data_IF_739036340735
#
_entry.id   IF_739036340735
#
_cell.length_a   1.000
_cell.length_b   1.000
_cell.length_c   1.000
_cell.angle_alpha   90.00
_cell.angle_beta   90.00
_cell.angle_gamma   90.00
#
_symmetry.space_group_name_H-M   'P 1'
#
loop_
_entity.id
_entity.type
_entity.pdbx_description
1 polymer ?
#
# COMPACT_ATOMS: atom_id res chain seq x y z
N UNK A 1 5.43 -10.07 -33.00
CA UNK A 1 4.72 -9.02 -32.87
C UNK A 1 3.65 -9.08 -32.90
N UNK A 2 2.86 -8.90 -31.70
CA UNK A 2 1.43 -9.08 -31.52
C UNK A 2 0.57 -7.30 -32.12
N UNK A 3 -0.15 -6.95 -33.33
CA UNK A 3 -1.07 -6.38 -33.53
C UNK A 3 -1.84 -6.15 -32.95
N UNK A 4 -2.18 -5.02 -32.08
CA UNK A 4 -3.29 -4.19 -31.52
C UNK A 4 -3.84 -3.59 -32.72
N UNK A 5 -5.16 -4.08 -32.90
CA UNK A 5 -6.11 -3.26 -33.46
C UNK A 5 -6.65 -2.02 -32.44
N UNK A 6 -6.87 -1.09 -33.41
CA UNK A 6 -7.41 0.33 -32.53
C UNK A 6 -8.50 0.34 -31.77
N UNK A 7 -9.69 -0.53 -32.13
CA UNK A 7 -10.80 -1.15 -30.80
C UNK A 7 -10.04 -2.04 -29.86
N UNK A 8 -9.38 -3.04 -30.00
CA UNK A 8 -8.51 -3.61 -28.86
C UNK A 8 -7.83 -2.43 -27.94
N UNK A 9 -7.62 -1.52 -28.60
CA UNK A 9 -6.51 -0.38 -27.96
C UNK A 9 -7.67 0.56 -27.04
N UNK A 10 -8.43 0.55 -27.28
CA UNK A 10 -9.49 1.52 -26.55
C UNK A 10 -10.07 0.59 -24.98
N UNK A 11 -10.23 -0.43 -25.40
CA UNK A 11 -10.91 -0.88 -24.16
C UNK A 11 -9.43 -1.25 -23.23
N UNK A 12 -8.29 -1.15 -23.40
CA UNK A 12 -7.67 -1.68 -22.13
C UNK A 12 -6.69 -0.45 -22.26
N UNK A 13 -6.56 0.38 -23.00
CA UNK A 13 -6.15 2.08 -22.59
C UNK A 13 -7.14 3.46 -21.99
N UNK A 14 -6.92 3.96 -21.22
CA UNK A 14 -7.46 4.90 -19.76
C UNK A 14 -6.78 6.12 -20.41
N UNK A 15 -6.93 7.78 -20.00
CA UNK A 15 -6.50 8.50 -20.05
C UNK A 15 -5.84 8.51 -18.65
N UNK A 16 -4.55 8.93 -18.41
CA UNK A 16 -3.83 9.13 -17.38
C UNK A 16 -3.38 10.65 -17.04
N UNK A 17 -4.18 11.59 -17.01
CA UNK A 17 -4.15 12.82 -16.44
C UNK A 17 -4.07 13.20 -14.57
N UNK A 18 -5.17 11.59 -14.81
CA UNK A 18 -4.82 11.79 -13.31
C UNK A 18 -4.87 10.39 -12.89
N UNK A 19 -4.43 9.41 -11.96
CA UNK A 19 -4.05 8.15 -11.75
C UNK A 19 -4.45 8.34 -10.05
N UNK A 20 -5.32 7.06 -9.95
CA UNK A 20 -5.39 6.59 -8.46
C UNK A 20 -4.10 6.32 -7.49
N UNK A 21 -4.06 6.61 -6.16
CA UNK A 21 -2.71 6.48 -5.91
C UNK A 21 -2.64 4.76 -5.63
N UNK A 22 -4.02 4.00 -5.65
CA UNK A 22 -3.73 2.31 -5.81
C UNK A 22 -3.15 2.25 -7.28
N UNK A 23 -3.60 2.84 -8.24
CA UNK A 23 -2.73 2.46 -9.95
C UNK A 23 -1.32 2.98 -9.57
N UNK A 24 -1.08 3.72 -9.04
CA UNK A 24 0.43 4.63 -8.90
C UNK A 24 1.61 3.41 -7.85
N UNK A 25 1.19 2.44 -7.40
CA UNK A 25 1.75 1.69 -6.49
C UNK A 25 2.51 1.14 -7.58
N UNK A 26 4.15 1.16 -6.37
CA UNK A 26 5.58 1.10 -7.37
C UNK A 26 6.13 2.18 -8.20
N UNK A 27 5.36 3.09 -8.65
CA UNK A 27 5.53 4.43 -9.22
C UNK A 27 6.26 5.49 -8.83
N UNK A 28 7.12 6.45 -8.67
CA UNK A 28 7.49 7.22 -8.19
C UNK A 28 7.45 8.87 -9.74
N UNK A 29 7.36 9.93 -8.97
CA UNK A 29 6.70 11.14 -9.86
C UNK A 29 7.94 12.32 -9.49
N UNK A 30 8.73 13.05 -9.94
CA UNK A 30 9.27 14.33 -9.56
C UNK A 30 8.23 15.21 -8.54
N UNK A 31 7.26 15.34 -8.64
CA UNK A 31 6.19 16.31 -8.50
C UNK A 31 4.49 15.53 -8.26
N UNK A 32 3.94 15.43 -7.17
CA UNK A 32 2.79 14.92 -7.27
C UNK A 32 1.43 16.25 -6.35
N UNK A 33 0.35 16.67 -6.77
CA UNK A 33 -0.51 17.44 -6.64
C UNK A 33 -1.89 16.04 -6.32
N UNK A 34 -1.50 16.47 -4.74
CA UNK A 34 -3.12 15.39 -4.31
C UNK A 34 -3.81 16.10 -3.74
N UNK A 35 -5.08 15.63 -4.34
CA UNK A 35 -6.25 16.38 -3.76
C UNK A 35 -6.75 15.82 -2.72
N UNK A 36 -7.34 16.00 -1.54
CA UNK A 36 -7.59 15.51 -0.41
C UNK A 36 -9.02 16.50 -0.02
N UNK A 37 -10.27 15.94 0.07
CA UNK A 37 -11.34 16.66 0.19
C UNK A 37 -12.25 15.25 1.02
N UNK A 38 -13.21 16.00 1.51
CA UNK A 38 -14.07 15.47 2.48
C UNK A 38 -15.01 14.26 1.50
N UNK A 39 -15.18 14.24 0.76
CA UNK A 39 -15.94 13.30 -0.19
C UNK A 39 -15.64 12.16 -0.58
N UNK A 40 -14.19 12.21 -0.04
CA UNK A 40 -13.37 10.82 -0.51
C UNK A 40 -13.65 9.91 1.06
N UNK A 41 -14.10 10.32 1.86
CA UNK A 41 -15.23 9.35 2.65
C UNK A 41 -14.35 8.19 3.38
N UNK A 42 -14.61 7.04 3.10
CA UNK A 42 -13.76 6.09 3.63
C UNK A 42 -12.41 6.02 3.13
N UNK A 43 -12.11 6.77 2.34
CA UNK A 43 -11.14 6.11 1.63
C UNK A 43 -9.72 7.52 2.69
N UNK A 44 -10.09 8.52 3.34
CA UNK A 44 -9.18 9.11 3.95
C UNK A 44 -8.46 8.58 5.74
N UNK A 45 -7.76 7.91 4.81
CA UNK A 45 -6.62 6.99 5.96
C UNK A 45 -5.53 7.17 5.29
N UNK A 46 -4.90 6.93 6.75
CA UNK A 46 -3.27 7.70 7.14
C UNK A 46 -2.48 6.74 5.96
N UNK A 47 -2.90 4.93 6.25
CA UNK A 47 -1.95 4.53 4.73
C UNK A 47 -2.25 4.95 3.53
N UNK A 48 -3.50 5.42 3.17
CA UNK A 48 -3.32 5.62 1.52
C UNK A 48 -2.98 7.20 1.68
N UNK A 49 -2.81 8.20 2.40
CA UNK A 49 -2.37 9.27 2.97
C UNK A 49 -0.61 8.88 2.40
N UNK A 50 -0.07 8.44 3.37
CA UNK A 50 1.43 8.30 3.10
C UNK A 50 1.63 7.44 1.73
N UNK A 51 1.34 6.38 1.85
CA UNK A 51 1.24 6.21 -0.09
C UNK A 51 1.34 6.86 -1.02
N UNK A 52 0.16 8.28 -0.87
CA UNK A 52 0.38 9.13 -1.81
C UNK A 52 1.64 10.00 -1.72
N UNK A 53 1.71 10.96 -0.48
CA UNK A 53 2.85 11.60 -0.32
C UNK A 53 4.24 10.62 -0.77
N UNK A 54 4.83 9.64 -0.74
CA UNK A 54 5.81 8.68 -0.74
C UNK A 54 5.71 8.57 -2.08
N UNK A 55 4.59 9.30 -3.06
CA UNK A 55 4.75 9.01 -4.38
C UNK A 55 5.92 9.74 -5.43
N UNK A 56 5.77 11.30 -4.34
CA UNK A 56 6.61 12.04 -4.75
C UNK A 56 8.41 11.89 -4.30
N UNK A 57 9.38 12.70 -5.28
CA UNK A 57 10.40 12.48 -5.15
C UNK A 57 10.83 13.43 -4.48
N UNK A 58 10.61 14.92 -4.98
CA UNK A 58 10.69 16.33 -4.40
C UNK A 58 9.94 16.83 -3.66
N UNK A 59 8.75 17.01 -4.39
CA UNK A 59 7.55 18.07 -3.94
C UNK A 59 6.12 17.32 -4.08
N UNK A 60 5.71 17.09 -2.54
CA UNK A 60 3.97 17.19 -2.75
C UNK A 60 3.66 18.21 -2.82
N UNK A 61 2.57 18.72 -3.21
CA UNK A 61 1.30 19.67 -3.22
C UNK A 61 -0.07 18.93 -2.80
N UNK A 62 -0.73 19.69 -1.27
CA UNK A 62 -1.70 18.85 -1.11
C UNK A 62 -2.66 19.99 -1.25
N UNK A 63 -3.68 19.80 -1.91
CA UNK A 63 -5.37 20.90 -2.43
C UNK A 63 -6.46 20.20 -1.99
N UNK A 64 -6.96 20.89 -0.71
CA UNK A 64 -8.23 20.23 -0.29
C UNK A 64 -8.76 20.75 0.92
N UNK A 65 -9.74 20.19 2.07
CA UNK A 65 -9.97 21.08 3.26
C UNK A 65 -9.02 20.35 4.28
N UNK A 66 -8.71 21.27 5.19
CA UNK A 66 -7.88 20.47 6.52
C UNK A 66 -8.56 19.63 7.19
N UNK A 67 -9.74 19.80 7.18
CA UNK A 67 -10.63 18.78 8.01
C UNK A 67 -10.34 17.10 7.18
N UNK A 68 -10.19 17.17 5.84
CA UNK A 68 -9.71 16.07 5.42
C UNK A 68 -8.76 15.70 5.62
N UNK A 69 -7.83 15.94 5.52
CA UNK A 69 -6.63 16.21 5.99
C UNK A 69 -6.33 15.31 7.60
N UNK A 70 -6.99 15.93 8.36
CA UNK A 70 -7.19 15.67 9.90
C UNK A 70 -7.44 14.48 10.48
N UNK A 71 -8.65 14.39 9.48
CA UNK A 71 -9.69 12.65 9.60
C UNK A 71 -8.69 11.79 8.55
N UNK A 72 -7.80 12.34 7.85
CA UNK A 72 -6.44 11.27 6.92
C UNK A 72 -5.67 10.92 8.25
N UNK A 73 -5.43 11.66 8.48
CA UNK A 73 -3.99 11.27 9.40
C UNK A 73 -4.58 11.02 10.83
N UNK A 74 -6.07 11.07 11.46
CA UNK A 74 -5.90 10.71 12.62
C UNK A 74 -6.81 9.00 12.15
N UNK A 75 -7.37 8.85 11.10
CA UNK A 75 -8.07 7.32 10.91
C UNK A 75 -6.53 6.66 10.93
N UNK A 76 -6.32 6.28 12.07
CA UNK A 76 -4.71 5.23 12.08
C UNK A 76 -5.52 3.69 11.98
N UNK A 77 -6.93 3.36 11.12
CA UNK A 77 -7.53 2.39 12.25
C UNK A 77 -7.05 1.06 11.32
N UNK A 78 -6.32 0.58 11.57
CA UNK A 78 -5.55 -1.17 11.08
C UNK A 78 -6.31 -1.52 10.68
N UNK A 79 -7.20 -2.24 9.53
CA UNK A 79 -8.00 -3.01 8.68
C UNK A 79 -7.80 -4.65 9.76
N UNK A 80 -8.16 -5.15 10.22
CA UNK A 80 -7.98 -6.33 10.82
C UNK A 80 -7.98 -7.15 10.02
N UNK A 81 -7.05 -7.88 9.23
CA UNK A 81 -7.04 -8.83 8.29
C UNK A 81 -6.93 -10.12 8.86
N UNK A 82 -7.92 -10.73 8.26
CA UNK A 82 -8.09 -12.28 8.64
C UNK A 82 -6.90 -13.16 7.82
N UNK A 83 -6.05 -13.26 8.52
CA UNK A 83 -4.57 -13.97 8.08
C UNK A 83 -4.42 -14.94 9.33
N UNK A 84 -4.23 -16.20 8.97
CA UNK A 84 -3.58 -16.95 9.41
C UNK A 84 -2.13 -17.52 9.43
N UNK A 85 -1.84 -16.56 8.63
CA UNK A 85 -0.29 -16.77 8.50
C UNK A 85 0.57 -16.08 9.29
N UNK A 86 0.23 -15.22 10.39
CA UNK A 86 1.16 -14.26 11.37
C UNK A 86 1.35 -16.15 12.08
N UNK A 87 0.40 -16.96 12.98
CA UNK A 87 0.01 -17.71 13.60
C UNK A 87 0.70 -19.39 12.77
N UNK A 88 0.65 -19.18 11.95
CA UNK A 88 1.38 -20.39 10.87
C UNK A 88 3.02 -20.26 11.44
N UNK A 89 3.35 -18.85 10.99
CA UNK A 89 5.20 -18.66 11.47
C UNK A 89 5.28 -18.93 12.93
N UNK A 90 4.59 -18.46 13.66
CA UNK A 90 4.63 -18.52 15.20
C UNK A 90 4.69 -19.91 15.11
N UNK A 91 4.20 -20.94 15.36
CA UNK A 91 3.88 -22.54 15.42
C UNK A 91 5.12 -22.95 14.59
N UNK A 92 5.43 -22.57 13.57
CA UNK A 92 6.59 -23.34 12.68
C UNK A 92 8.37 -22.99 13.86
N UNK A 93 7.95 -21.32 14.08
CA UNK A 93 9.19 -21.31 14.57
C UNK A 93 9.23 -21.62 16.20
N UNK A 94 8.22 -22.04 16.97
CA UNK A 94 7.89 -22.60 18.31
C UNK A 94 8.72 -24.47 17.86
N UNK A 95 8.61 -24.90 17.07
CA UNK A 95 8.82 -26.22 16.72
C UNK A 95 10.33 -26.22 15.84
N UNK A 96 10.71 -24.96 15.42
CA UNK A 96 12.16 -25.08 15.04
C UNK A 96 12.81 -24.58 16.15
N UNK A 97 12.75 -24.10 17.76
CA UNK A 97 13.49 -24.18 18.93
C UNK A 97 13.40 -24.92 19.54
N UNK A 98 12.79 -25.72 19.80
CA UNK A 98 12.44 -27.22 20.87
C UNK A 98 13.21 -28.32 20.02
N UNK A 99 13.11 -28.40 18.43
CA UNK A 99 14.58 -29.28 17.97
C UNK A 99 15.88 -28.98 18.34
N UNK A 100 16.43 -27.52 18.35
CA UNK A 100 17.78 -27.62 18.35
C UNK A 100 18.23 -27.29 19.52
N UNK A 101 17.76 -27.20 20.87
CA UNK A 101 17.62 -27.70 22.13
C UNK A 101 18.37 -28.96 22.79
N UNK A 102 17.56 -29.79 21.27
CA UNK A 102 18.20 -31.42 21.67
C UNK A 102 19.41 -31.73 20.98
N UNK A 103 20.15 -30.89 19.91
CA UNK A 103 20.93 -31.32 19.10
C UNK A 103 22.51 -31.35 19.77
N UNK A 104 22.33 -29.96 20.64
CA UNK A 104 24.34 -29.72 22.31
C UNK A 104 24.34 -30.55 22.81
N UNK A 105 23.57 -31.94 22.76
CA UNK A 105 24.03 -32.85 23.60
C UNK A 105 24.72 -33.97 23.06
N UNK A 106 25.68 -33.88 21.97
CA UNK A 106 26.32 -35.14 21.35
C UNK A 106 27.68 -34.97 21.50
N UNK A 107 28.65 -34.58 22.32
CA UNK A 107 30.19 -35.30 22.53
C UNK A 107 30.74 -34.53 23.62
N UNK A 108 31.02 -35.82 24.96
CA UNK A 108 32.28 -36.23 25.75
C UNK A 108 31.64 -37.19 26.66
#
# INVERSE_FOLDING_TARGET
>A
MVEFTHEAAEEKLCLAYAVSVHKSQGSEFDTVILPVVRSQGGMLQRNLLYTAVTRARKKVWLIGEDGAVEKAVRNNKVVKRNTSFSKAVTASVAAGVENRDGQEKIQL
#
